data_IF_301396927123
#
_entry.id   IF_301396927123
#
_cell.length_a   1.000
_cell.length_b   1.000
_cell.length_c   1.000
_cell.angle_alpha   90.00
_cell.angle_beta   90.00
_cell.angle_gamma   90.00
#
_symmetry.space_group_name_H-M   'P 1'
#
loop_
_entity.id
_entity.type
_entity.pdbx_description
1 polymer ?
#
# COMPACT_ATOMS: atom_id res chain seq x y z
N UNK A 1 19.59 4.26 22.16
CA UNK A 1 19.95 4.93 21.23
C UNK A 1 19.12 4.65 20.07
N UNK A 2 18.08 5.23 19.71
CA UNK A 2 18.11 6.67 19.59
C UNK A 2 17.67 6.84 18.25
N UNK A 3 16.32 6.32 17.60
CA UNK A 3 15.79 7.06 16.44
C UNK A 3 14.30 7.42 16.01
N UNK A 4 14.37 8.15 17.23
CA UNK A 4 12.39 9.09 17.16
C UNK A 4 12.85 10.23 17.01
N UNK A 5 13.19 10.48 15.45
CA UNK A 5 12.52 12.08 15.13
C UNK A 5 12.50 11.73 13.29
N UNK A 6 11.51 11.35 12.63
CA UNK A 6 11.48 12.59 11.87
C UNK A 6 10.10 12.23 10.90
N UNK A 7 8.68 13.24 11.42
CA UNK A 7 7.53 12.80 11.55
C UNK A 7 7.00 14.60 10.61
N UNK A 8 8.22 14.39 9.34
CA UNK A 8 7.59 15.25 8.23
C UNK A 8 7.25 14.70 6.84
N UNK A 9 6.49 14.76 6.32
CA UNK A 9 5.90 14.42 4.96
C UNK A 9 6.38 13.34 4.05
N UNK A 10 5.85 12.08 4.76
CA UNK A 10 5.93 11.01 3.81
C UNK A 10 4.45 10.46 3.55
N UNK A 11 4.27 10.09 2.34
CA UNK A 11 3.00 9.30 1.96
C UNK A 11 3.39 8.32 2.49
N UNK A 12 3.19 7.40 3.53
CA UNK A 12 3.60 6.11 4.20
C UNK A 12 2.43 5.06 3.28
N UNK A 13 2.71 4.63 2.08
CA UNK A 13 2.52 3.65 1.69
C UNK A 13 3.58 2.31 2.00
N UNK A 14 2.99 2.04 3.41
CA UNK A 14 2.94 1.18 4.70
C UNK A 14 3.46 -0.68 3.68
N UNK A 15 4.36 -0.56 3.40
CA UNK A 15 5.15 -1.88 2.55
C UNK A 15 4.98 -2.73 4.31
N UNK A 16 4.56 -3.82 4.48
CA UNK A 16 4.43 -4.75 5.04
C UNK A 16 5.69 -5.88 4.89
N UNK A 17 6.72 -5.83 6.05
CA UNK A 17 7.44 -7.37 5.22
C UNK A 17 6.89 -8.30 6.03
N UNK A 18 6.22 -9.29 5.48
CA UNK A 18 5.98 -10.81 6.33
C UNK A 18 6.85 -11.57 7.02
N UNK A 19 6.44 -11.06 8.06
CA UNK A 19 7.52 -12.17 9.02
C UNK A 19 7.71 -13.60 9.96
N UNK A 20 7.85 -14.53 9.07
CA UNK A 20 7.15 -15.93 10.26
C UNK A 20 7.02 -15.50 11.05
N UNK A 21 5.84 -16.36 11.48
CA UNK A 21 5.49 -16.23 13.21
C UNK A 21 6.13 -17.52 13.66
N UNK A 22 6.11 -17.48 14.77
CA UNK A 22 7.18 -18.28 15.31
C UNK A 22 6.03 -19.74 16.14
N UNK A 23 4.63 -19.29 16.25
CA UNK A 23 3.60 -19.83 16.52
C UNK A 23 2.96 -20.52 15.59
N UNK A 24 3.49 -20.34 14.65
CA UNK A 24 2.38 -20.91 13.17
C UNK A 24 2.55 -22.87 13.50
N UNK A 25 1.31 -22.77 13.17
CA UNK A 25 1.72 -24.73 13.43
C UNK A 25 1.49 -24.81 11.70
N UNK A 26 2.47 -25.84 11.85
CA UNK A 26 2.92 -25.93 10.41
C UNK A 26 2.56 -27.59 10.13
N UNK A 27 1.46 -28.23 10.18
CA UNK A 27 1.23 -29.06 10.21
C UNK A 27 1.38 -29.75 8.85
N UNK A 28 1.61 -31.43 8.05
CA UNK A 28 1.47 -32.00 6.92
C UNK A 28 0.47 -31.61 6.12
N UNK A 29 -0.53 -31.05 6.30
CA UNK A 29 -1.95 -30.86 5.64
C UNK A 29 -1.20 -29.39 5.14
N UNK A 30 -0.76 -28.36 6.15
CA UNK A 30 -0.61 -27.06 6.03
C UNK A 30 0.56 -26.80 4.85
N UNK A 31 1.46 -27.89 5.18
CA UNK A 31 2.65 -28.19 4.00
C UNK A 31 2.20 -28.45 2.95
N UNK A 32 1.45 -29.34 2.90
CA UNK A 32 1.11 -29.63 1.39
C UNK A 32 0.20 -28.66 0.36
N UNK A 33 -0.38 -27.84 1.60
CA UNK A 33 -1.31 -26.86 0.81
C UNK A 33 -0.47 -25.49 0.68
N UNK A 34 0.50 -25.09 1.11
CA UNK A 34 1.37 -23.98 1.45
C UNK A 34 2.33 -24.70 -0.04
N UNK A 35 3.20 -25.90 -0.18
CA UNK A 35 3.64 -25.99 -1.36
C UNK A 35 3.14 -26.18 -2.13
N UNK A 36 1.88 -26.83 -2.55
CA UNK A 36 0.99 -26.55 -3.57
C UNK A 36 0.64 -24.68 -4.31
N UNK A 37 0.31 -23.94 -3.02
CA UNK A 37 0.14 -22.59 -3.22
C UNK A 37 1.21 -21.95 -3.93
N UNK A 38 2.16 -22.20 -3.19
CA UNK A 38 3.91 -21.61 -3.51
C UNK A 38 4.36 -22.31 -5.31
N UNK A 39 3.68 -23.16 -5.74
CA UNK A 39 3.99 -23.70 -7.05
C UNK A 39 3.28 -23.01 -8.11
N UNK A 40 2.43 -22.41 -7.54
CA UNK A 40 1.22 -21.22 -8.50
C UNK A 40 1.75 -19.78 -8.57
N UNK A 41 2.13 -19.55 -7.27
CA UNK A 41 3.07 -18.14 -7.01
C UNK A 41 4.27 -18.19 -8.00
N UNK A 42 4.96 -19.18 -7.58
CA UNK A 42 6.27 -18.71 -8.66
C UNK A 42 6.20 -18.79 -9.89
N UNK A 43 4.83 -19.51 -10.37
CA UNK A 43 4.34 -19.70 -11.37
C UNK A 43 3.75 -18.37 -12.62
N UNK A 44 3.59 -17.28 -11.73
CA UNK A 44 3.62 -16.22 -11.74
C UNK A 44 1.59 -16.09 -11.36
N UNK A 45 0.85 -17.06 -11.45
CA UNK A 45 -0.56 -17.60 -11.33
C UNK A 45 -1.06 -16.80 -9.68
N UNK A 46 -2.41 -15.76 -9.81
CA UNK A 46 -2.77 -15.46 -8.56
C UNK A 46 -3.29 -16.28 -7.70
N UNK A 47 -3.57 -16.59 -6.33
CA UNK A 47 -3.70 -17.65 -5.62
C UNK A 47 -5.20 -16.91 -5.01
N UNK A 48 -6.42 -18.10 -4.58
CA UNK A 48 -7.78 -17.50 -4.06
C UNK A 48 -8.27 -18.82 -3.04
N UNK A 49 -7.59 -18.02 -1.51
CA UNK A 49 -7.66 -19.31 -0.08
C UNK A 49 -9.25 -19.24 -0.08
N UNK A 50 -10.10 -20.17 -0.14
CA UNK A 50 -11.54 -20.49 0.54
C UNK A 50 -11.63 -21.10 1.56
N UNK A 51 -12.68 -21.01 2.86
CA UNK A 51 -13.11 -21.68 3.80
C UNK A 51 -13.95 -20.96 4.88
N UNK A 52 -14.52 -22.06 5.40
CA UNK A 52 -14.99 -20.66 6.89
C UNK A 52 -14.17 -19.81 7.46
N UNK A 53 -14.89 -18.91 8.12
CA UNK A 53 -14.22 -17.89 8.98
C UNK A 53 -13.58 -18.60 10.20
N UNK A 54 -12.32 -17.88 10.54
CA UNK A 54 -11.43 -18.52 11.78
C UNK A 54 -10.51 -19.36 11.19
N UNK A 55 -10.83 -20.30 9.82
CA UNK A 55 -9.65 -21.02 9.80
C UNK A 55 -7.98 -20.47 9.37
N UNK A 56 -8.01 -19.46 9.71
CA UNK A 56 -6.48 -18.98 9.34
C UNK A 56 -6.00 -18.58 7.90
N UNK A 57 -6.77 -18.45 7.00
CA UNK A 57 -6.62 -18.15 5.78
C UNK A 57 -5.78 -17.03 5.39
N UNK A 58 -6.22 -15.88 6.16
CA UNK A 58 -4.99 -14.76 6.06
C UNK A 58 -3.56 -15.25 6.60
N UNK A 59 -3.40 -15.92 7.53
CA UNK A 59 -2.53 -16.55 8.19
C UNK A 59 -1.79 -17.28 7.44
N UNK A 60 -2.32 -17.94 6.55
CA UNK A 60 -1.33 -18.99 5.91
C UNK A 60 -0.76 -18.21 4.31
N UNK A 61 -1.74 -16.90 4.26
CA UNK A 61 -1.43 -15.94 2.96
C UNK A 61 0.01 -15.39 3.63
N UNK A 62 0.18 -14.76 4.64
CA UNK A 62 1.31 -14.16 5.22
C UNK A 62 1.98 -14.84 5.52
N UNK A 63 1.81 -16.36 6.05
CA UNK A 63 2.85 -17.60 5.70
C UNK A 63 3.65 -17.53 4.55
N UNK A 64 2.85 -17.66 3.58
CA UNK A 64 3.02 -18.40 1.99
C UNK A 64 3.82 -16.71 1.39
N UNK A 65 3.45 -15.29 1.91
CA UNK A 65 4.58 -14.60 1.32
C UNK A 65 5.67 -13.93 2.26
N UNK A 66 5.55 -14.43 3.66
CA UNK A 66 6.92 -14.33 4.09
C UNK A 66 8.26 -15.51 3.64
N UNK A 67 7.47 -16.85 3.38
CA UNK A 67 8.48 -17.52 2.40
C UNK A 67 8.81 -17.11 1.02
N UNK A 68 8.40 -16.11 0.40
CA UNK A 68 8.50 -15.50 -1.18
C UNK A 68 9.55 -14.65 -1.04
N UNK A 69 9.67 -14.26 0.59
CA UNK A 69 10.51 -12.67 0.76
C UNK A 69 9.69 -11.14 0.06
N UNK A 70 9.05 -11.42 -0.41
CA UNK A 70 8.32 -10.53 -1.01
C UNK A 70 7.69 -9.21 0.06
N UNK A 71 7.77 -7.91 -0.01
CA UNK A 71 7.05 -7.34 0.92
C UNK A 71 5.42 -7.41 0.53
N UNK A 72 4.58 -7.17 1.46
CA UNK A 72 2.67 -7.53 1.09
C UNK A 72 2.51 -5.87 1.11
N UNK A 73 1.54 -5.46 0.54
CA UNK A 73 0.56 -4.32 0.26
C UNK A 73 -0.90 -5.06 0.91
N UNK A 74 -1.35 -5.09 2.15
CA UNK A 74 -2.86 -4.76 2.77
C UNK A 74 -3.63 -4.33 2.05
N UNK A 75 -4.63 -4.70 1.35
CA UNK A 75 -6.00 -4.13 1.28
C UNK A 75 -7.32 -5.17 1.74
N UNK A 76 -7.91 -3.83 2.77
CA UNK A 76 -9.28 -4.14 3.15
C UNK A 76 -10.35 -3.59 2.72
N UNK A 77 -11.12 -4.17 1.82
CA UNK A 77 -12.05 -3.74 1.41
C UNK A 77 -13.58 -3.90 2.03
N UNK A 78 -14.50 -2.83 1.89
CA UNK A 78 -15.88 -2.93 2.41
C UNK A 78 -16.77 -2.34 0.95
N UNK A 79 -17.78 -2.21 1.21
CA UNK A 79 -18.76 -1.90 0.72
C UNK A 79 -18.70 -0.26 -0.38
N UNK A 80 -18.50 0.50 0.67
CA UNK A 80 -18.14 1.63 0.12
C UNK A 80 -16.69 2.75 -0.83
N UNK A 81 -15.85 1.27 -0.85
CA UNK A 81 -14.70 1.69 -1.22
C UNK A 81 -14.67 1.54 -2.80
N UNK A 82 -13.85 2.64 -3.16
CA UNK A 82 -14.13 2.70 -4.67
C UNK A 82 -13.09 2.62 -5.57
N UNK A 83 -13.02 3.03 -6.99
CA UNK A 83 -11.99 2.89 -7.66
C UNK A 83 -10.52 4.02 -7.38
N UNK A 84 -10.99 5.01 -6.66
CA UNK A 84 -9.88 6.69 -5.88
C UNK A 84 -8.97 5.65 -4.73
N UNK A 85 -9.95 4.78 -4.22
CA UNK A 85 -9.08 4.24 -2.78
C UNK A 85 -8.20 3.06 -3.30
N UNK A 86 -8.76 2.71 -4.26
CA UNK A 86 -7.43 1.52 -5.45
C UNK A 86 -6.10 2.11 -5.34
N UNK A 87 -6.84 3.01 -6.99
CA UNK A 87 -5.61 3.23 -7.61
C UNK A 87 -5.14 4.70 -7.24
N UNK A 88 -5.97 5.40 -6.71
CA UNK A 88 -6.25 6.62 -6.58
C UNK A 88 -6.05 8.12 -6.72
N UNK A 89 -6.21 9.23 -6.70
CA UNK A 89 -6.80 10.29 -6.61
C UNK A 89 -6.52 11.45 -7.19
N UNK A 90 -7.20 12.40 -7.67
CA UNK A 90 -6.25 13.52 -8.06
C UNK A 90 -6.52 14.72 -7.03
N UNK A 91 -5.35 14.58 -6.18
CA UNK A 91 -5.79 15.60 -4.99
C UNK A 91 -5.21 16.79 -5.19
N UNK A 92 -6.40 17.95 -4.53
CA UNK A 92 -5.60 19.38 -4.25
C UNK A 92 -5.59 20.37 -5.50
N UNK A 93 -5.67 21.46 -4.79
CA UNK A 93 -5.56 22.50 -5.76
C UNK A 93 -3.81 23.27 -5.21
N UNK A 94 -3.01 23.24 -5.25
CA UNK A 94 -1.68 23.81 -4.92
C UNK A 94 -1.82 25.43 -5.26
N UNK A 95 -2.41 26.46 -4.77
CA UNK A 95 -2.58 27.62 -5.02
C UNK A 95 -0.93 28.56 -4.47
N UNK A 96 -0.57 29.43 -5.54
CA UNK A 96 0.62 30.11 -4.95
C UNK A 96 0.07 31.21 -5.92
N UNK A 97 0.28 31.95 -4.50
CA UNK A 97 -0.25 33.29 -4.76
C UNK A 97 0.73 34.39 -4.75
N UNK A 98 1.98 34.85 -5.56
CA UNK A 98 2.83 35.44 -5.55
C UNK A 98 2.66 37.44 -5.62
N UNK A 99 3.10 38.48 -4.65
CA UNK A 99 2.68 39.67 -4.95
C UNK A 99 3.93 40.04 -4.16
N UNK A 100 4.29 40.90 -5.71
CA UNK A 100 5.59 41.35 -5.90
C UNK A 100 4.94 42.90 -6.08
N UNK A 101 5.58 44.05 -5.19
CA UNK A 101 5.27 45.42 -5.01
C UNK A 101 6.51 45.92 -5.43
N UNK A 102 6.72 46.09 -7.40
CA UNK A 102 7.69 46.59 -8.00
C UNK A 102 7.68 48.44 -7.53
N UNK A 103 6.60 48.83 -7.68
CA UNK A 103 6.56 50.16 -7.48
C UNK A 103 5.02 50.77 -6.65
N UNK A 104 5.47 51.62 -6.20
CA UNK A 104 4.54 51.87 -4.73
C UNK A 104 2.76 52.23 -5.33
N UNK A 105 2.55 51.59 -6.58
CA UNK A 105 0.72 51.89 -6.86
C UNK A 105 0.77 50.83 -7.91
N UNK A 106 1.72 49.38 -8.07
CA UNK A 106 1.42 48.21 -8.93
C UNK A 106 1.44 47.13 -8.39
N UNK A 107 0.96 45.94 -8.24
CA UNK A 107 0.60 44.75 -7.79
C UNK A 107 0.29 43.98 -8.74
N UNK A 108 1.43 43.14 -8.74
CA UNK A 108 1.38 41.86 -10.03
C UNK A 108 0.78 40.87 -9.38
N UNK A 109 -0.72 40.11 -8.99
CA UNK A 109 -0.94 38.51 -9.15
C UNK A 109 -1.01 37.83 -9.75
N UNK A 110 -0.01 36.75 -9.63
CA UNK A 110 -0.30 35.48 -10.08
C UNK A 110 -0.71 34.32 -9.51
N UNK A 111 -1.50 33.85 -9.80
CA UNK A 111 -2.23 32.43 -9.36
C UNK A 111 -1.80 31.69 -10.06
N UNK A 112 -1.83 30.48 -9.67
CA UNK A 112 -0.90 28.98 -10.32
C UNK A 112 -1.96 28.11 -9.66
N UNK A 113 -2.69 27.20 -10.31
CA UNK A 113 -3.14 26.29 -9.91
C UNK A 113 -2.61 24.95 -10.27
N UNK A 114 -2.11 24.06 -9.48
CA UNK A 114 -1.16 22.90 -10.22
C UNK A 114 -2.59 22.02 -9.48
N UNK A 115 -2.67 20.72 -10.30
CA UNK A 115 -3.70 19.46 -9.74
C UNK A 115 -1.90 18.02 -10.06
N UNK A 116 -2.16 17.67 -8.45
CA UNK A 116 -1.05 16.44 -8.00
C UNK A 116 -2.20 15.28 -7.98
N UNK A 117 -1.21 14.16 -9.06
CA UNK A 117 -1.86 12.95 -8.84
C UNK A 117 -1.27 12.04 -7.69
N UNK A 118 -2.24 11.88 -6.55
CA UNK A 118 -1.97 10.92 -5.41
C UNK A 118 -1.97 9.74 -5.69
N UNK A 119 -0.84 8.60 -6.12
CA UNK A 119 -0.66 7.13 -6.16
C UNK A 119 -1.70 6.71 -4.56
N UNK A 120 -2.16 5.52 -4.48
CA UNK A 120 -2.57 4.73 -3.88
C UNK A 120 -2.05 3.26 -3.45
N UNK A 121 -2.39 2.40 -2.73
CA UNK A 121 -1.92 1.43 -2.39
C UNK A 121 -1.44 0.14 -3.43
N UNK A 122 -2.51 0.13 -4.03
CA UNK A 122 -2.70 -0.61 -5.87
C UNK A 122 -1.87 0.24 -6.94
N UNK A 123 -1.99 0.97 -7.20
CA UNK A 123 -1.02 1.48 -7.66
C UNK A 123 0.76 1.68 -7.70
N UNK A 124 0.17 1.68 -6.01
CA UNK A 124 1.95 1.60 -5.77
C UNK A 124 2.30 0.21 -5.97
N UNK A 125 2.13 -0.75 -5.29
CA UNK A 125 2.59 -2.14 -5.83
C UNK A 125 2.71 -2.99 -7.06
N UNK A 126 1.92 -2.50 -8.15
CA UNK A 126 2.15 -2.66 -9.76
C UNK A 126 3.23 -2.14 -10.44
N UNK A 127 3.98 -0.94 -10.12
CA UNK A 127 5.01 -0.23 -10.28
C UNK A 127 6.49 -0.52 -9.78
#
# INVERSE_FOLDING_TARGET
MADEMNAEGRNTLSWAVPRPRPDFVNNATIRRLTERGMGFLKAGFPLHLRGPAGIGKTTLALHMAAQLGRPVIMITGDQEMGTADLVGNQGGYRYRKVVDRFTHNVTKFEESAQHHWADHHFTTACR
#
